data_IF_317333693640
#
_entry.id   IF_317333693640
#
_cell.length_a   1.000
_cell.length_b   1.000
_cell.length_c   1.000
_cell.angle_alpha   90.00
_cell.angle_beta   90.00
_cell.angle_gamma   90.00
#
_symmetry.space_group_name_H-M   'P 1'
#
loop_
_entity.id
_entity.type
_entity.pdbx_description
1 polymer ?
#
# COMPACT_ATOMS: atom_id res chain seq x y z
N UNK A 1 -29.95 2.66 -14.28
CA UNK A 1 -31.20 3.40 -14.32
C UNK A 1 -32.26 2.60 -14.63
N UNK A 2 -32.97 2.12 -13.69
CA UNK A 2 -34.53 1.80 -14.04
C UNK A 2 -35.79 2.78 -13.42
N UNK A 3 -36.36 3.23 -14.15
CA UNK A 3 -37.17 4.34 -13.86
C UNK A 3 -38.79 2.96 -13.57
N UNK A 4 -39.52 3.60 -12.50
CA UNK A 4 -41.00 2.76 -12.67
C UNK A 4 -41.73 3.85 -11.97
N UNK A 5 -42.65 3.21 -12.36
CA UNK A 5 -43.51 5.07 -12.53
C UNK A 5 -44.44 5.69 -11.35
N UNK A 6 -44.70 6.81 -11.52
CA UNK A 6 -45.73 7.46 -10.64
C UNK A 6 -47.29 7.81 -11.14
N UNK A 7 -48.23 7.63 -10.29
CA UNK A 7 -49.49 7.94 -10.43
C UNK A 7 -49.82 9.72 -9.30
N UNK A 8 -49.98 10.34 -10.22
CA UNK A 8 -51.32 11.67 -9.70
C UNK A 8 -52.35 11.53 -9.09
N UNK A 9 -52.60 11.97 -8.26
CA UNK A 9 -53.67 12.46 -7.17
C UNK A 9 -53.52 13.90 -6.11
N UNK A 10 -53.98 14.81 -6.36
CA UNK A 10 -53.79 16.65 -5.47
C UNK A 10 -55.36 16.47 -4.82
N UNK A 11 -55.35 17.41 -4.15
CA UNK A 11 -54.76 18.40 -3.31
C UNK A 11 -55.36 18.73 -1.77
N UNK A 12 -54.65 19.74 -0.78
CA UNK A 12 -54.81 20.29 0.57
C UNK A 12 -54.79 19.49 0.89
N UNK A 13 -53.66 19.69 2.06
CA UNK A 13 -54.01 21.09 3.16
C UNK A 13 -52.77 22.24 3.80
N UNK A 14 -53.48 23.12 3.96
CA UNK A 14 -52.06 24.17 4.26
C UNK A 14 -52.24 24.14 5.67
N UNK A 15 -50.91 23.82 6.09
CA UNK A 15 -50.27 23.56 7.66
C UNK A 15 -49.23 24.50 7.59
N UNK A 16 -48.92 25.80 8.44
CA UNK A 16 -47.63 26.46 8.68
C UNK A 16 -47.00 25.70 9.58
N UNK A 17 -45.74 25.66 9.54
CA UNK A 17 -44.59 25.16 9.85
C UNK A 17 -43.73 26.09 10.44
N UNK A 18 -43.45 25.92 11.37
CA UNK A 18 -42.42 27.24 11.90
C UNK A 18 -40.74 27.24 11.22
N UNK A 19 -40.48 28.71 10.86
CA UNK A 19 -39.49 29.12 10.54
C UNK A 19 -37.80 27.87 10.44
N UNK A 20 -37.56 28.29 8.71
CA UNK A 20 -36.13 27.07 9.09
C UNK A 20 -35.11 27.99 9.83
N UNK A 21 -35.07 27.28 11.05
CA UNK A 21 -33.62 27.53 11.53
C UNK A 21 -31.98 27.10 10.59
N UNK A 22 -31.35 28.31 10.24
CA UNK A 22 -30.06 28.10 9.64
C UNK A 22 -29.50 26.59 9.91
N UNK A 23 -29.46 25.43 9.28
CA UNK A 23 -28.83 24.18 9.62
C UNK A 23 -27.36 25.06 8.73
N UNK A 24 -26.59 25.67 9.66
CA UNK A 24 -25.11 25.30 9.54
C UNK A 24 -24.86 24.49 9.79
N UNK A 25 -24.44 24.18 8.02
CA UNK A 25 -23.48 22.76 7.82
C UNK A 25 -22.54 22.67 8.30
N UNK A 26 -21.79 21.92 9.48
CA UNK A 26 -21.29 21.65 10.22
C UNK A 26 -20.24 20.80 8.90
N UNK A 27 -19.09 21.96 8.20
CA UNK A 27 -18.17 21.39 7.56
C UNK A 27 -17.31 20.45 8.53
N UNK A 28 -17.33 18.97 8.68
CA UNK A 28 -16.68 18.16 9.13
C UNK A 28 -15.12 18.58 8.51
N UNK A 29 -14.71 19.03 8.99
CA UNK A 29 -13.09 19.14 8.39
C UNK A 29 -11.97 18.64 8.86
N UNK A 30 -12.51 17.58 7.89
CA UNK A 30 -11.31 16.26 7.73
C UNK A 30 -9.96 16.79 8.30
N UNK A 31 -9.36 16.85 9.43
CA UNK A 31 -7.96 17.66 10.31
C UNK A 31 -7.44 16.21 9.41
N UNK A 32 -6.39 16.07 7.94
CA UNK A 32 -5.89 15.29 7.35
C UNK A 32 -4.73 15.78 8.08
N UNK A 33 -4.04 14.38 8.24
CA UNK A 33 -2.51 14.51 8.96
C UNK A 33 -1.90 14.86 7.74
N UNK A 34 -0.75 15.73 7.62
CA UNK A 34 -0.07 16.64 7.16
C UNK A 34 1.63 16.59 7.54
N UNK A 35 2.41 16.02 6.42
CA UNK A 35 3.77 16.52 6.97
C UNK A 35 4.70 16.82 5.74
N UNK A 36 5.20 18.33 5.51
CA UNK A 36 6.19 18.59 4.80
C UNK A 36 7.11 17.34 4.67
N UNK A 37 7.85 16.90 3.61
CA UNK A 37 8.96 16.33 3.43
C UNK A 37 10.60 17.09 3.34
N UNK A 38 11.25 16.54 4.19
CA UNK A 38 12.15 17.50 4.26
C UNK A 38 13.46 16.62 3.95
N UNK A 39 13.16 15.11 4.24
CA UNK A 39 14.33 14.22 3.83
C UNK A 39 14.05 13.05 4.37
N UNK A 40 14.09 11.85 3.26
CA UNK A 40 13.91 10.78 3.11
C UNK A 40 14.99 9.45 3.52
N UNK A 41 14.82 8.20 4.35
CA UNK A 41 15.53 7.35 4.47
C UNK A 41 15.36 6.09 4.36
N UNK A 42 15.45 5.16 4.74
CA UNK A 42 15.27 3.86 4.44
C UNK A 42 16.02 2.83 5.82
N UNK A 43 15.53 1.93 5.89
CA UNK A 43 16.15 0.85 6.82
C UNK A 43 15.52 -0.49 6.64
N UNK A 44 15.94 -1.42 6.88
CA UNK A 44 15.30 -2.81 6.81
C UNK A 44 15.24 -3.61 8.27
N UNK A 45 13.68 -3.65 9.03
CA UNK A 45 13.27 -4.41 10.49
C UNK A 45 12.99 -5.40 10.21
N UNK A 46 12.40 -6.34 11.02
CA UNK A 46 11.70 -7.34 11.28
C UNK A 46 10.11 -6.51 11.00
N UNK A 47 9.38 -7.46 10.48
CA UNK A 47 8.27 -7.16 10.02
C UNK A 47 6.85 -6.91 11.60
N UNK A 48 5.93 -5.87 11.76
CA UNK A 48 5.05 -6.04 12.72
C UNK A 48 3.91 -6.11 12.14
N UNK A 49 3.66 -7.40 13.26
CA UNK A 49 1.87 -7.50 12.75
C UNK A 49 0.56 -5.92 12.26
N UNK A 50 0.33 -6.50 11.32
CA UNK A 50 -0.93 -5.42 11.03
C UNK A 50 -0.54 -4.09 10.13
N UNK A 51 0.69 -4.13 10.35
CA UNK A 51 1.32 -3.22 9.54
C UNK A 51 2.19 -3.61 8.13
N UNK A 52 2.94 -5.00 8.63
CA UNK A 52 3.86 -5.19 7.51
C UNK A 52 3.02 -6.51 6.87
N UNK A 53 3.74 -7.02 5.93
CA UNK A 53 3.16 -9.06 5.40
C UNK A 53 4.14 -9.47 5.90
N UNK A 54 3.79 -10.49 7.16
CA UNK A 54 4.67 -10.83 7.54
C UNK A 54 4.85 -13.13 6.74
N UNK A 55 4.09 -12.98 6.18
CA UNK A 55 4.00 -14.03 5.25
C UNK A 55 4.31 -14.00 3.57
N UNK A 56 5.01 -14.57 2.73
CA UNK A 56 5.24 -14.69 1.05
C UNK A 56 4.19 -15.45 0.68
N UNK A 57 3.01 -15.39 0.20
CA UNK A 57 2.62 -16.62 -0.71
C UNK A 57 2.87 -17.11 -1.84
N UNK A 58 4.42 -16.25 -2.17
CA UNK A 58 4.87 -16.78 -3.46
C UNK A 58 6.17 -17.34 -3.01
N UNK A 59 6.57 -17.42 -1.92
CA UNK A 59 7.72 -18.28 -1.22
C UNK A 59 7.29 -19.37 -0.85
N UNK A 60 5.81 -19.13 0.22
CA UNK A 60 5.05 -19.97 0.84
C UNK A 60 6.03 -20.31 2.11
N UNK A 61 6.99 -18.88 2.61
CA UNK A 61 7.92 -18.78 4.03
C UNK A 61 7.66 -17.67 4.39
N UNK A 62 8.19 -17.50 5.78
CA UNK A 62 7.73 -16.21 6.45
C UNK A 62 9.01 -15.25 6.24
N UNK A 63 8.46 -13.87 6.27
CA UNK A 63 9.38 -12.57 5.82
C UNK A 63 9.74 -12.17 6.91
N UNK A 64 11.21 -12.13 6.75
CA UNK A 64 12.45 -11.78 7.93
C UNK A 64 12.83 -10.40 8.07
N UNK A 65 12.69 -9.64 6.75
CA UNK A 65 13.13 -8.66 7.14
C UNK A 65 12.25 -8.00 5.70
N UNK A 66 12.07 -6.44 6.23
CA UNK A 66 10.83 -5.93 5.19
C UNK A 66 11.58 -4.09 5.22
N UNK A 67 11.81 -3.80 4.21
CA UNK A 67 11.91 -2.30 3.66
C UNK A 67 10.62 -1.45 4.91
N UNK A 68 11.65 -0.55 5.44
CA UNK A 68 10.57 0.24 6.46
C UNK A 68 11.09 2.19 5.73
N UNK A 69 10.68 3.05 4.51
CA UNK A 69 10.41 4.27 4.65
C UNK A 69 10.13 5.25 5.88
N UNK A 70 11.19 5.87 5.97
CA UNK A 70 11.11 7.45 7.17
C UNK A 70 11.42 8.81 6.09
N UNK A 71 10.55 9.20 6.91
CA UNK A 71 10.39 10.90 6.44
C UNK A 71 10.24 11.62 7.32
N UNK A 72 11.65 12.54 7.39
CA UNK A 72 11.97 13.39 8.49
C UNK A 72 11.05 14.77 8.10
N UNK A 73 10.08 15.52 8.73
CA UNK A 73 9.23 16.41 8.21
C UNK A 73 9.15 17.38 9.08
N UNK A 74 8.03 18.47 9.25
CA UNK A 74 7.16 19.10 9.72
C UNK A 74 5.68 19.12 9.46
N UNK A 75 5.33 19.29 10.59
CA UNK A 75 3.36 19.21 10.54
C UNK A 75 3.13 20.72 10.08
N UNK A 76 2.22 21.26 9.57
CA UNK A 76 1.73 22.56 9.71
C UNK A 76 1.73 23.84 10.52
N UNK A 77 1.78 22.83 11.89
CA UNK A 77 2.23 23.48 12.82
C UNK A 77 3.40 24.01 13.31
N UNK A 78 4.30 23.15 12.70
CA UNK A 78 5.93 23.22 12.78
C UNK A 78 5.93 22.36 13.77
N UNK A 79 5.38 21.47 14.30
CA UNK A 79 5.96 20.29 15.20
C UNK A 79 7.23 19.26 13.69
N UNK A 80 8.37 18.78 14.69
CA UNK A 80 9.10 17.97 13.97
C UNK A 80 8.44 16.58 14.39
N UNK A 81 8.92 15.54 13.08
CA UNK A 81 7.98 14.65 12.58
C UNK A 81 8.81 13.65 12.12
N UNK A 82 9.06 12.52 12.69
CA UNK A 82 9.74 11.30 12.03
C UNK A 82 8.24 10.01 11.54
N UNK A 83 7.72 10.48 10.65
CA UNK A 83 6.85 9.14 9.82
C UNK A 83 7.36 8.03 9.47
N UNK A 84 7.15 6.69 9.74
CA UNK A 84 7.51 5.50 9.18
C UNK A 84 6.31 5.14 8.59
N UNK A 85 6.74 4.51 7.09
CA UNK A 85 5.65 4.00 6.15
C UNK A 85 6.06 2.88 5.78
N UNK A 86 4.94 1.73 6.33
CA UNK A 86 5.17 0.48 5.98
C UNK A 86 4.99 -0.30 4.35
N UNK A 87 5.27 -1.25 4.08
CA UNK A 87 4.20 -2.24 3.06
C UNK A 87 4.70 -1.71 1.62
N UNK A 88 5.83 -0.36 1.60
CA UNK A 88 6.61 -0.33 0.36
C UNK A 88 7.94 -1.09 -0.26
N UNK A 89 7.47 -1.95 -1.17
CA UNK A 89 8.54 -2.90 -1.64
C UNK A 89 9.20 -2.44 -2.74
N UNK A 90 10.12 -2.77 -2.57
CA UNK A 90 11.05 -2.36 -4.24
C UNK A 90 10.69 -2.76 -5.54
N UNK A 91 10.47 -2.47 -6.41
CA UNK A 91 10.68 -3.92 -7.66
C UNK A 91 11.11 -3.32 -8.63
N UNK A 92 11.44 -4.32 -10.01
CA UNK A 92 11.60 -4.32 -11.09
C UNK A 92 11.09 -4.93 -12.04
N UNK A 93 11.70 -4.60 -13.17
CA UNK A 93 10.50 -4.88 -14.46
C UNK A 93 12.15 -5.93 -15.13
N UNK A 94 11.86 -7.25 -15.43
CA UNK A 94 12.50 -8.08 -16.09
C UNK A 94 11.96 -8.52 -17.37
N UNK A 95 12.35 -8.57 -18.66
CA UNK A 95 11.68 -9.06 -19.85
C UNK A 95 11.31 -10.84 -19.41
N UNK A 96 10.12 -11.32 -19.81
CA UNK A 96 10.21 -12.26 -19.35
C UNK A 96 9.86 -12.54 -21.11
N UNK A 97 10.00 -14.53 -21.60
CA UNK A 97 10.32 -14.68 -23.10
C UNK A 97 9.03 -16.00 -22.77
N UNK A 98 8.02 -15.89 -21.92
CA UNK A 98 7.19 -17.10 -21.91
C UNK A 98 7.66 -18.46 -21.30
N UNK A 99 8.52 -18.87 -20.87
CA UNK A 99 8.97 -19.95 -20.61
C UNK A 99 8.38 -20.80 -19.52
N UNK A 100 7.55 -21.95 -20.26
CA UNK A 100 6.89 -22.66 -18.96
C UNK A 100 7.19 -23.76 -18.72
N UNK A 101 6.73 -24.22 -17.33
CA UNK A 101 6.00 -24.09 -16.84
C UNK A 101 6.16 -22.61 -15.78
N UNK A 102 5.45 -21.84 -16.03
CA UNK A 102 5.58 -20.26 -14.72
C UNK A 102 5.88 -20.40 -13.84
N UNK A 103 5.13 -20.90 -13.38
CA UNK A 103 5.63 -21.14 -11.67
C UNK A 103 7.02 -21.66 -11.46
N UNK A 104 7.29 -22.60 -12.18
CA UNK A 104 8.37 -23.12 -11.67
C UNK A 104 9.24 -22.47 -11.96
N UNK A 105 9.50 -21.83 -13.30
CA UNK A 105 10.56 -20.89 -13.72
C UNK A 105 10.80 -19.51 -12.66
N UNK A 106 9.44 -18.81 -12.00
CA UNK A 106 9.50 -17.66 -11.42
C UNK A 106 10.17 -18.61 -10.01
N UNK A 107 9.83 -19.06 -9.53
CA UNK A 107 10.66 -19.68 -8.29
C UNK A 107 11.78 -20.14 -8.40
N UNK A 108 12.70 -20.30 -9.27
CA UNK A 108 13.96 -20.76 -9.54
C UNK A 108 14.71 -19.53 -9.81
N UNK A 109 14.11 -18.62 -10.54
CA UNK A 109 14.18 -17.70 -10.73
C UNK A 109 14.84 -16.95 -9.64
N UNK A 110 13.81 -16.30 -9.13
CA UNK A 110 13.73 -16.08 -7.39
C UNK A 110 14.78 -16.67 -6.51
N UNK A 111 15.04 -17.99 -6.23
CA UNK A 111 16.47 -18.58 -5.40
C UNK A 111 17.66 -18.31 -6.19
N UNK A 112 17.87 -18.79 -7.61
CA UNK A 112 18.63 -17.87 -8.52
C UNK A 112 19.47 -16.17 -7.98
N UNK A 113 18.50 -15.65 -7.89
CA UNK A 113 18.66 -14.38 -7.34
C UNK A 113 19.15 -14.40 -6.00
N UNK A 114 18.03 -14.80 -5.33
CA UNK A 114 18.47 -14.45 -3.93
C UNK A 114 20.14 -15.01 -3.61
N UNK A 115 20.50 -16.67 -4.77
CA UNK A 115 22.02 -16.80 -3.96
C UNK A 115 22.97 -15.61 -4.86
N UNK A 116 22.46 -15.29 -5.94
CA UNK A 116 23.53 -14.53 -6.46
C UNK A 116 23.48 -12.87 -5.74
N UNK A 117 22.82 -12.60 -4.58
CA UNK A 117 22.76 -11.31 -3.58
C UNK A 117 23.54 -11.67 -2.41
N UNK A 118 23.31 -12.91 -2.32
CA UNK A 118 23.94 -13.68 -1.29
C UNK A 118 25.43 -13.35 -1.47
N UNK A 119 25.79 -14.10 -2.47
CA UNK A 119 27.22 -14.00 -3.01
C UNK A 119 27.92 -12.57 -3.24
N UNK A 120 27.14 -11.80 -3.56
CA UNK A 120 27.72 -9.98 -4.04
C UNK A 120 27.73 -9.39 -2.49
N UNK A 121 27.06 -9.96 -1.42
CA UNK A 121 26.83 -9.37 -0.39
C UNK A 121 27.95 -10.75 0.64
N UNK A 122 28.82 -10.77 0.21
CA UNK A 122 30.18 -11.76 0.45
C UNK A 122 29.65 -13.07 2.19
N UNK A 123 28.21 -13.37 1.67
CA UNK A 123 27.24 -13.94 2.36
C UNK A 123 27.43 -15.65 1.33
N UNK A 124 27.75 -15.72 1.19
CA UNK A 124 27.49 -17.22 0.16
C UNK A 124 27.07 -18.50 0.47
N UNK A 125 27.23 -18.35 2.20
CA UNK A 125 26.87 -19.49 2.75
C UNK A 125 25.24 -19.72 3.21
N UNK A 126 24.94 -17.97 3.05
CA UNK A 126 23.43 -17.52 3.67
C UNK A 126 22.56 -17.73 2.57
N UNK A 127 21.23 -18.44 3.61
CA UNK A 127 20.05 -18.90 3.29
C UNK A 127 18.99 -17.94 3.36
N UNK A 128 19.39 -16.10 2.86
CA UNK A 128 18.41 -15.20 2.99
C UNK A 128 18.01 -15.03 1.80
N UNK A 129 16.62 -14.52 1.87
CA UNK A 129 15.76 -14.24 0.79
C UNK A 129 15.90 -12.82 0.99
N UNK A 130 15.94 -12.42 -0.90
CA UNK A 130 15.98 -11.25 -1.04
C UNK A 130 14.90 -10.41 -2.03
N UNK A 131 14.06 -11.32 -2.36
CA UNK A 131 12.80 -11.61 -3.35
C UNK A 131 11.51 -11.69 -2.69
N UNK A 132 10.58 -10.46 -2.27
CA UNK A 132 9.48 -11.02 -1.72
C UNK A 132 8.72 -11.97 -2.76
N UNK A 133 8.22 -11.13 -3.74
CA UNK A 133 7.27 -11.85 -4.98
C UNK A 133 7.92 -11.04 -6.12
N UNK A 134 7.30 -12.37 -6.85
CA UNK A 134 7.45 -12.61 -8.76
C UNK A 134 6.31 -12.31 -9.03
N UNK A 135 5.78 -11.13 -10.34
CA UNK A 135 4.55 -11.51 -10.83
C UNK A 135 4.27 -11.05 -12.32
N UNK A 136 3.90 -12.13 -13.34
CA UNK A 136 4.19 -11.70 -14.33
C UNK A 136 2.88 -10.50 -15.05
N UNK A 137 3.22 -9.40 -15.38
CA UNK A 137 2.55 -8.51 -16.47
C UNK A 137 2.88 -7.97 -17.43
N UNK A 138 1.92 -7.84 -18.19
CA UNK A 138 1.75 -7.09 -19.81
C UNK A 138 2.22 -5.61 -19.48
N UNK A 139 3.27 -5.28 -20.40
CA UNK A 139 3.32 -4.33 -20.41
C UNK A 139 2.53 -3.44 -21.70
N UNK A 140 2.35 -2.14 -21.69
CA UNK A 140 2.42 -1.52 -23.03
C UNK A 140 3.47 -0.64 -23.49
#
# INVERSE_FOLDING_TARGET
>A
MVVENCPRSTPSTRCDGPRLSAQTAVVQKFTMFSVRIVTTSHYQAAPIQGLDTTTSEFRGSSVKRVPVLRIFGSTPAGQKTCMHIHGVFPYLYVPYDGTQPADRYLRQFAASLDKALNVANRSASANQQHVYKISIVSGM
#
